data_IF_777182169412
#
_entry.id   IF_777182169412
#
_cell.length_a   1.000
_cell.length_b   1.000
_cell.length_c   1.000
_cell.angle_alpha   90.00
_cell.angle_beta   90.00
_cell.angle_gamma   90.00
#
_symmetry.space_group_name_H-M   'P 1'
#
loop_
_entity.id
_entity.type
_entity.pdbx_description
1 polymer ?
#
# COMPACT_ATOMS: atom_id res chain seq x y z
N UNK A 1 83.58 53.15 -0.49
CA UNK A 1 81.86 53.14 -0.73
C UNK A 1 81.57 51.96 -1.75
N UNK A 2 82.30 50.40 -1.87
CA UNK A 2 82.08 49.60 -2.53
C UNK A 2 81.62 48.69 -1.21
N UNK A 3 82.08 48.94 -0.49
CA UNK A 3 81.91 47.09 0.99
C UNK A 3 80.12 47.36 1.54
N UNK A 4 79.89 48.82 1.78
CA UNK A 4 77.89 48.83 2.13
C UNK A 4 77.77 48.49 1.38
N UNK A 5 77.54 48.46 -0.32
CA UNK A 5 76.86 48.02 -1.48
C UNK A 5 76.80 46.55 -1.34
N UNK A 6 77.83 45.94 -1.01
CA UNK A 6 77.87 44.30 -0.80
C UNK A 6 77.14 43.93 0.08
N UNK A 7 77.29 44.82 0.96
CA UNK A 7 76.81 44.36 2.42
C UNK A 7 75.24 44.39 1.66
N UNK A 8 74.69 45.32 1.49
CA UNK A 8 72.96 45.69 1.95
C UNK A 8 72.52 44.67 0.63
N UNK A 9 73.55 43.91 -0.06
CA UNK A 9 73.38 42.78 -1.45
C UNK A 9 72.83 41.91 -0.76
N UNK A 10 74.12 41.37 0.14
CA UNK A 10 74.03 39.90 0.59
C UNK A 10 72.78 39.95 1.66
N UNK A 11 72.50 41.24 2.27
CA UNK A 11 71.48 41.24 3.41
C UNK A 11 69.87 41.34 2.58
N UNK A 12 70.35 41.48 1.23
CA UNK A 12 68.66 41.55 0.57
C UNK A 12 68.90 39.64 -0.05
N UNK A 13 69.60 39.58 -0.29
CA UNK A 13 69.66 37.66 -0.96
C UNK A 13 69.05 37.21 0.66
N UNK A 14 69.81 37.34 1.67
CA UNK A 14 69.63 36.20 2.59
C UNK A 14 67.88 36.57 3.12
N UNK A 15 67.61 37.88 2.90
CA UNK A 15 66.03 38.10 3.53
C UNK A 15 65.21 37.70 2.51
N UNK A 16 65.60 37.33 1.31
CA UNK A 16 64.93 36.90 0.52
C UNK A 16 65.11 35.35 0.03
N UNK A 17 65.90 34.77 0.57
CA UNK A 17 66.26 33.47 0.85
C UNK A 17 64.98 32.77 2.34
N UNK A 18 65.01 33.40 3.11
CA UNK A 18 64.46 33.50 4.17
C UNK A 18 62.64 33.52 3.83
N UNK A 19 62.46 34.10 2.83
CA UNK A 19 61.01 34.64 2.83
C UNK A 19 60.34 33.34 1.95
N UNK A 20 61.63 33.16 0.63
CA UNK A 20 61.15 31.18 -0.13
C UNK A 20 60.76 30.29 0.72
N UNK A 21 61.90 30.15 2.18
CA UNK A 21 61.96 29.22 2.98
C UNK A 21 60.80 29.58 3.72
N UNK A 22 60.11 30.55 4.40
CA UNK A 22 59.34 30.81 5.04
C UNK A 22 57.63 29.99 3.95
N UNK A 23 57.98 30.51 2.72
CA UNK A 23 56.72 30.25 1.74
C UNK A 23 56.71 29.04 1.32
N UNK A 24 57.58 27.81 1.22
CA UNK A 24 57.33 26.48 1.16
C UNK A 24 57.41 26.29 2.45
N UNK A 25 57.71 26.76 3.81
CA UNK A 25 57.15 26.04 4.82
C UNK A 25 55.94 25.87 5.19
N UNK A 26 55.24 27.22 4.90
CA UNK A 26 53.96 27.52 4.93
C UNK A 26 53.01 26.52 4.01
N UNK A 27 53.43 26.43 2.92
CA UNK A 27 53.04 25.60 1.60
C UNK A 27 52.86 24.13 2.30
N UNK A 28 53.89 23.67 3.18
CA UNK A 28 53.75 22.15 3.56
C UNK A 28 52.46 21.79 4.60
N UNK A 29 53.05 23.02 5.75
CA UNK A 29 52.04 22.76 6.71
C UNK A 29 50.70 23.22 6.69
N UNK A 30 50.30 24.05 5.09
CA UNK A 30 49.11 24.13 4.67
C UNK A 30 48.72 22.65 3.79
N UNK A 31 49.52 21.97 3.25
CA UNK A 31 49.32 20.28 2.77
C UNK A 31 48.64 19.58 3.56
N UNK A 32 49.55 19.60 4.52
CA UNK A 32 49.56 18.27 5.67
C UNK A 32 48.29 19.04 6.47
N UNK A 33 47.89 20.02 6.89
CA UNK A 33 46.51 20.51 7.70
C UNK A 33 45.58 19.48 6.18
N UNK A 34 45.65 20.08 5.23
CA UNK A 34 44.25 20.10 4.12
C UNK A 34 44.36 17.92 4.13
N UNK A 35 45.61 17.59 3.97
CA UNK A 35 45.83 15.35 4.12
C UNK A 35 45.19 15.20 5.28
N UNK A 36 45.28 16.03 6.55
CA UNK A 36 45.05 15.67 7.98
C UNK A 36 43.38 15.42 7.58
N UNK A 37 42.82 16.60 7.30
CA UNK A 37 41.32 17.07 7.76
C UNK A 37 40.75 15.78 5.87
N UNK A 38 41.63 15.82 4.99
CA UNK A 38 40.70 14.68 4.36
C UNK A 38 40.62 13.57 5.43
N UNK A 39 41.85 13.13 5.59
CA UNK A 39 41.68 11.83 6.36
C UNK A 39 40.40 11.67 7.35
N UNK A 40 40.79 12.96 8.50
CA UNK A 40 39.21 12.85 9.36
C UNK A 40 38.52 12.83 8.77
N UNK A 41 37.84 13.53 7.29
CA UNK A 41 36.75 13.39 6.62
C UNK A 41 35.84 11.93 6.15
N UNK A 42 36.91 11.38 5.73
CA UNK A 42 37.14 10.20 4.92
C UNK A 42 36.69 8.95 6.37
N UNK A 43 37.31 8.86 7.42
CA UNK A 43 37.55 8.10 8.36
C UNK A 43 35.65 8.27 9.40
N UNK A 44 35.11 9.67 9.04
CA UNK A 44 33.87 10.08 9.67
C UNK A 44 32.89 9.77 8.93
N UNK A 45 33.13 9.91 7.52
CA UNK A 45 32.61 8.96 6.21
C UNK A 45 32.45 7.57 6.47
N UNK A 46 33.06 7.02 6.48
CA UNK A 46 33.02 5.90 6.45
C UNK A 46 32.48 4.92 7.61
N UNK A 47 32.92 5.76 9.61
CA UNK A 47 31.87 5.19 10.35
C UNK A 47 30.31 5.61 10.15
N UNK A 48 29.91 6.79 9.93
CA UNK A 48 28.70 7.13 9.05
C UNK A 48 27.74 5.82 8.58
N UNK A 49 28.99 5.70 7.23
CA UNK A 49 28.45 4.49 6.68
C UNK A 49 28.28 2.94 7.21
N UNK A 50 29.02 2.85 7.72
CA UNK A 50 28.92 1.92 8.66
C UNK A 50 27.65 1.65 9.67
N UNK A 51 27.33 2.83 10.44
CA UNK A 51 26.23 3.13 11.10
C UNK A 51 24.90 3.06 10.41
N UNK A 52 25.12 3.53 8.82
CA UNK A 52 23.66 3.37 8.23
C UNK A 52 23.47 2.12 7.94
N UNK A 53 24.41 1.31 7.66
CA UNK A 53 24.52 -0.28 7.30
C UNK A 53 23.70 -0.50 8.74
N UNK A 54 24.55 -0.99 9.26
CA UNK A 54 24.03 -1.36 10.68
C UNK A 54 22.48 -0.98 11.07
N UNK A 55 21.89 0.05 11.07
CA UNK A 55 20.39 0.43 11.37
C UNK A 55 19.62 -0.33 10.25
N UNK A 56 20.26 -0.07 8.95
CA UNK A 56 19.05 -0.77 7.78
C UNK A 56 19.10 -2.43 7.93
N UNK A 57 20.02 -2.94 8.51
CA UNK A 57 20.11 -4.54 8.84
C UNK A 57 19.66 -4.71 10.00
N UNK A 58 19.45 -3.91 10.99
CA UNK A 58 18.47 -4.20 12.31
C UNK A 58 16.86 -3.43 11.88
N UNK A 59 16.97 -2.80 11.03
CA UNK A 59 15.16 -2.28 10.84
C UNK A 59 14.97 -3.63 9.97
N UNK A 60 15.86 -4.32 8.54
CA UNK A 60 15.14 -5.10 7.47
C UNK A 60 14.89 -6.59 8.69
N UNK A 61 15.58 -6.89 9.75
CA UNK A 61 15.40 -7.84 10.74
C UNK A 61 14.65 -7.33 11.87
N UNK A 62 13.96 -6.47 11.88
CA UNK A 62 12.42 -5.88 12.64
C UNK A 62 11.84 -6.29 11.68
N UNK A 63 11.37 -5.75 10.89
CA UNK A 63 10.73 -6.05 9.62
C UNK A 63 10.29 -7.31 9.68
N UNK A 64 11.12 -8.59 9.31
CA UNK A 64 11.38 -9.66 8.94
C UNK A 64 10.37 -10.61 10.50
N UNK A 65 10.74 -10.38 11.98
CA UNK A 65 10.24 -10.26 12.98
C UNK A 65 8.68 -9.72 12.83
N UNK A 66 8.58 -8.83 12.20
CA UNK A 66 7.06 -8.27 12.17
C UNK A 66 6.15 -9.28 11.45
N UNK A 67 6.67 -9.18 10.06
CA UNK A 67 5.91 -10.41 9.23
C UNK A 67 6.15 -11.35 8.96
N UNK A 68 6.82 -12.49 9.83
CA UNK A 68 6.44 -13.84 10.50
C UNK A 68 5.87 -13.43 11.76
N UNK A 69 5.70 -12.77 12.44
CA UNK A 69 4.95 -12.55 13.78
C UNK A 69 4.09 -13.63 13.79
N UNK A 70 3.61 -14.83 15.08
CA UNK A 70 2.95 -15.50 14.55
C UNK A 70 1.37 -15.07 15.47
N UNK A 71 -0.03 -14.77 14.69
CA UNK A 71 -1.44 -14.32 15.11
C UNK A 71 -1.02 -14.73 16.26
N UNK A 72 -1.89 -13.43 17.05
CA UNK A 72 -2.54 -13.77 18.82
C UNK A 72 -2.84 -14.53 18.64
N UNK A 73 -3.30 -15.94 19.62
CA UNK A 73 -3.90 -16.86 20.49
C UNK A 73 -5.80 -16.28 20.05
N UNK A 74 -5.59 -15.47 20.60
CA UNK A 74 -7.01 -14.53 20.47
C UNK A 74 -8.24 -13.83 19.12
N UNK A 75 -6.95 -13.98 18.20
CA UNK A 75 -7.09 -14.03 16.89
C UNK A 75 -7.53 -15.41 16.06
N UNK A 76 -6.55 -16.32 16.57
CA UNK A 76 -7.31 -17.47 16.01
C UNK A 76 -8.22 -18.32 16.41
N UNK A 77 -8.67 -17.93 17.64
CA UNK A 77 -10.16 -18.43 18.12
C UNK A 77 -11.12 -17.91 17.77
N UNK A 78 -11.32 -16.51 17.62
CA UNK A 78 -12.06 -15.52 16.58
C UNK A 78 -12.19 -16.27 15.11
N UNK A 79 -11.21 -16.21 14.58
CA UNK A 79 -11.07 -17.28 13.36
C UNK A 79 -11.73 -18.33 13.35
N UNK A 80 -11.59 -19.10 14.15
CA UNK A 80 -12.27 -20.53 14.56
C UNK A 80 -13.21 -20.62 14.83
N UNK A 81 -13.68 -19.45 15.72
CA UNK A 81 -15.21 -19.25 15.67
C UNK A 81 -15.98 -18.81 14.62
N UNK A 82 -15.70 -17.67 13.95
CA UNK A 82 -16.25 -17.55 12.85
C UNK A 82 -16.36 -18.79 12.03
N UNK A 83 -15.17 -18.96 11.15
CA UNK A 83 -15.33 -20.22 10.86
C UNK A 83 -16.11 -21.20 11.00
N UNK A 84 -16.79 -21.84 12.46
CA UNK A 84 -17.80 -22.59 12.54
C UNK A 84 -19.46 -21.93 12.88
N UNK A 85 -19.31 -20.75 12.56
CA UNK A 85 -20.51 -19.96 12.66
C UNK A 85 -20.69 -20.09 11.08
N UNK A 86 -19.74 -19.69 9.88
CA UNK A 86 -19.68 -20.11 8.69
C UNK A 86 -20.23 -21.74 7.99
N UNK A 87 -19.69 -22.66 8.88
CA UNK A 87 -20.23 -23.91 8.70
C UNK A 87 -21.67 -24.08 9.17
N UNK A 88 -22.26 -23.47 9.98
CA UNK A 88 -23.06 -24.06 10.99
C UNK A 88 -24.67 -23.38 9.54
N UNK A 89 -24.38 -21.99 9.07
CA UNK A 89 -25.09 -21.21 7.83
C UNK A 89 -25.19 -21.90 7.03
N UNK A 90 -24.29 -22.58 6.97
CA UNK A 90 -23.83 -22.79 5.22
C UNK A 90 -24.31 -24.28 5.38
N UNK A 91 -25.17 -24.86 6.41
CA UNK A 91 -25.29 -26.35 6.68
C UNK A 91 -26.89 -26.02 6.92
N UNK A 92 -27.11 -24.91 7.49
CA UNK A 92 -28.53 -24.54 7.22
C UNK A 92 -29.65 -23.87 6.27
N UNK A 93 -28.59 -23.60 5.24
CA UNK A 93 -29.03 -23.16 4.12
C UNK A 93 -29.67 -24.17 3.16
N UNK A 94 -28.32 -25.11 3.13
CA UNK A 94 -28.47 -26.38 2.76
C UNK A 94 -29.33 -26.92 3.18
N UNK A 95 -29.64 -27.25 4.00
CA UNK A 95 -31.00 -27.76 5.06
C UNK A 95 -32.59 -26.87 4.06
N UNK A 96 -32.44 -25.81 4.10
CA UNK A 96 -33.89 -25.15 3.72
C UNK A 96 -33.29 -24.83 2.32
N UNK A 97 -32.61 -25.33 0.96
CA UNK A 97 -32.35 -25.33 -0.09
C UNK A 97 -33.37 -26.29 -0.09
N UNK A 98 -32.56 -28.02 0.15
CA UNK A 98 -33.20 -29.33 0.04
C UNK A 98 -34.78 -29.26 0.79
N UNK A 99 -34.97 -28.69 1.49
CA UNK A 99 -36.85 -28.37 1.74
C UNK A 99 -37.58 -27.87 0.85
N UNK A 100 -37.20 -26.73 0.55
CA UNK A 100 -37.35 -25.88 -0.53
C UNK A 100 -38.14 -26.69 -2.30
N UNK A 101 -36.51 -27.46 -2.10
CA UNK A 101 -37.04 -28.49 -3.36
C UNK A 101 -37.58 -29.42 -3.27
N UNK A 102 -38.08 -29.75 -1.81
CA UNK A 102 -38.81 -30.75 -1.49
C UNK A 102 -40.13 -30.41 -1.92
N UNK A 103 -40.64 -29.30 -1.15
CA UNK A 103 -41.97 -28.87 -1.25
C UNK A 103 -42.23 -28.44 -2.78
N UNK A 104 -41.58 -28.11 -3.66
CA UNK A 104 -41.85 -27.61 -5.33
C UNK A 104 -41.72 -29.03 -5.64
N UNK A 105 -41.10 -30.33 -5.85
CA UNK A 105 -41.66 -31.33 -6.35
C UNK A 105 -42.90 -32.27 -6.05
N UNK A 106 -42.93 -31.87 -4.60
CA UNK A 106 -44.55 -32.46 -3.77
C UNK A 106 -45.92 -31.74 -4.52
N UNK A 107 -45.64 -30.43 -4.92
CA UNK A 107 -46.65 -29.05 -5.49
C UNK A 107 -46.69 -29.65 -7.36
N UNK A 108 -45.66 -30.05 -7.41
CA UNK A 108 -45.88 -30.99 -8.83
C UNK A 108 -46.56 -31.74 -9.20
N UNK A 109 -46.16 -32.60 -8.02
CA UNK A 109 -46.86 -34.31 -8.03
C UNK A 109 -48.56 -33.83 -7.74
N UNK A 110 -48.45 -33.26 -6.88
CA UNK A 110 -49.99 -33.11 -6.66
C UNK A 110 -50.96 -32.24 -7.83
N UNK A 111 -50.06 -31.72 -8.45
CA UNK A 111 -50.39 -30.54 -9.78
C UNK A 111 -50.99 -31.60 -10.84
N UNK A 112 -49.75 -32.61 -11.21
CA UNK A 112 -50.35 -33.56 -12.18
C UNK A 112 -51.35 -34.97 -11.42
N UNK A 113 -51.01 -35.28 -10.56
CA UNK A 113 -52.35 -36.02 -10.01
C UNK A 113 -53.77 -35.34 -9.97
N UNK A 114 -53.76 -34.01 -9.73
CA UNK A 114 -55.13 -33.19 -9.78
C UNK A 114 -55.41 -33.30 -11.42
N UNK A 115 -54.41 -33.04 -12.43
CA UNK A 115 -54.28 -32.96 -13.87
C UNK A 115 -55.32 -33.82 -14.55
N UNK A 116 -54.24 -34.93 -13.64
CA UNK A 116 -54.64 -36.56 -14.52
C UNK A 116 -55.66 -36.92 -13.83
N UNK A 117 -56.39 -36.60 -12.32
CA UNK A 117 -57.86 -36.88 -12.27
C UNK A 117 -59.31 -36.15 -12.83
N UNK A 118 -59.20 -35.06 -12.71
CA UNK A 118 -59.57 -33.68 -13.17
C UNK A 118 -60.48 -32.94 -14.56
N UNK A 119 -58.75 -33.22 -15.54
CA UNK A 119 -58.67 -32.84 -16.34
C UNK A 119 -59.00 -33.88 -17.33
N UNK A 120 -58.50 -35.31 -17.19
CA UNK A 120 -58.62 -36.18 -18.41
C UNK A 120 -59.82 -36.81 -18.57
N UNK A 121 -60.39 -36.43 -17.46
CA UNK A 121 -62.42 -37.12 -17.94
C UNK A 121 -63.00 -35.69 -18.62
N UNK A 122 -62.60 -35.11 -18.73
CA UNK A 122 -63.40 -33.73 -19.71
C UNK A 122 -62.76 -33.76 -20.73
N UNK A 123 -62.19 -34.80 -21.62
CA UNK A 123 -62.39 -35.06 -22.81
C UNK A 123 -62.97 -34.61 -23.88
N UNK A 124 -63.90 -34.46 -23.75
CA UNK A 124 -65.46 -33.97 -24.74
C UNK A 124 -65.64 -32.32 -24.79
N UNK A 125 -65.37 -31.46 -23.33
CA UNK A 125 -65.36 -30.24 -23.49
C UNK A 125 -63.95 -28.85 -23.60
N UNK A 126 -63.98 -28.76 -25.17
CA UNK A 126 -62.81 -27.55 -24.95
C UNK A 126 -63.21 -26.50 -23.95
N UNK A 127 -61.75 -26.07 -23.66
CA UNK A 127 -61.99 -25.16 -22.48
C UNK A 127 -62.10 -25.20 -21.19
N UNK A 128 -61.81 -26.81 -20.71
CA UNK A 128 -61.61 -27.03 -19.29
C UNK A 128 -60.11 -26.88 -19.22
N UNK A 129 -59.67 -25.24 -18.64
CA UNK A 129 -58.81 -24.80 -17.68
C UNK A 129 -57.73 -25.47 -17.32
N UNK A 130 -56.74 -25.98 -17.93
CA UNK A 130 -55.67 -26.55 -16.64
C UNK A 130 -55.03 -25.37 -15.95
N UNK A 131 -55.29 -25.73 -14.76
CA UNK A 131 -54.54 -24.83 -13.85
C UNK A 131 -52.94 -24.50 -14.42
N UNK A 132 -52.65 -23.56 -15.65
CA UNK A 132 -50.98 -23.63 -15.90
C UNK A 132 -50.73 -22.37 -14.80
N UNK A 133 -50.07 -22.48 -13.43
CA UNK A 133 -49.31 -21.40 -12.80
C UNK A 133 -49.01 -21.00 -13.78
N UNK A 134 -49.74 -19.35 -14.02
CA UNK A 134 -49.29 -18.39 -15.61
C UNK A 134 -48.08 -17.71 -14.70
N UNK A 135 -46.70 -17.87 -14.86
CA UNK A 135 -45.62 -17.86 -15.30
C UNK A 135 -45.55 -16.50 -15.31
N UNK A 136 -46.18 -15.39 -14.91
CA UNK A 136 -45.70 -13.99 -15.09
C UNK A 136 -44.47 -13.55 -15.21
N UNK A 137 -43.57 -14.06 -15.87
CA UNK A 137 -42.37 -13.44 -16.21
C UNK A 137 -42.16 -13.33 -17.95
N UNK A 138 -43.40 -13.68 -18.39
CA UNK A 138 -42.93 -12.94 -19.94
C UNK A 138 -43.30 -11.81 -20.22
N UNK A 139 -42.28 -10.89 -19.96
CA UNK A 139 -42.36 -9.48 -20.22
C UNK A 139 -41.81 -9.84 -21.64
N UNK A 140 -42.68 -8.96 -22.28
CA UNK A 140 -42.51 -9.23 -23.70
C UNK A 140 -41.24 -7.70 -24.40
N UNK A 141 -40.50 -8.55 -24.60
CA UNK A 141 -39.04 -7.98 -25.04
C UNK A 141 -40.06 -7.67 -26.66
N UNK A 142 -40.30 -6.68 -26.50
CA UNK A 142 -40.24 -5.56 -27.99
C UNK A 142 -38.90 -5.43 -28.81
N UNK A 143 -39.66 -5.96 -30.42
CA UNK A 143 -38.83 -6.11 -31.11
C UNK A 143 -38.22 -4.80 -31.59
N UNK A 144 -36.92 -4.28 -30.60
CA UNK A 144 -35.99 -3.28 -30.96
C UNK A 144 -35.07 -3.46 -32.54
N UNK A 145 -35.67 -2.42 -32.98
CA UNK A 145 -34.89 -2.31 -34.42
C UNK A 145 -33.22 -2.12 -34.77
N UNK A 146 -32.91 -2.96 -35.39
CA UNK A 146 -31.68 -2.84 -36.10
C UNK A 146 -31.07 -1.27 -35.81
N UNK A 147 -29.84 -0.76 -35.24
CA UNK A 147 -29.37 0.19 -35.37
C UNK A 147 -27.97 0.01 -35.55
N UNK A 148 -26.96 -0.41 -36.66
CA UNK A 148 -25.71 -0.83 -36.46
C UNK A 148 -25.19 0.01 -36.03
N UNK A 149 -24.39 0.11 -34.87
CA UNK A 149 -23.44 1.23 -34.03
C UNK A 149 -22.34 0.22 -33.57
N UNK A 150 -21.13 0.71 -33.85
CA UNK A 150 -20.03 0.44 -33.69
C UNK A 150 -19.39 1.49 -32.56
N UNK A 151 -19.47 1.02 -31.40
CA UNK A 151 -18.64 1.92 -30.25
C UNK A 151 -17.77 0.92 -29.28
N UNK A 152 -16.76 0.99 -29.41
CA UNK A 152 -16.12 1.20 -28.34
C UNK A 152 -16.07 0.85 -27.06
N UNK A 153 -15.62 0.04 -26.16
CA UNK A 153 -14.93 0.10 -24.91
C UNK A 153 -14.20 1.35 -24.11
N UNK A 154 -15.48 1.82 -23.48
CA UNK A 154 -14.72 2.85 -22.21
C UNK A 154 -15.53 2.71 -20.73
N UNK A 155 -14.43 2.03 -19.89
CA UNK A 155 -14.34 2.23 -18.63
C UNK A 155 -15.70 2.82 -17.78
N UNK A 156 -16.35 2.71 -16.94
CA UNK A 156 -17.02 3.74 -15.82
C UNK A 156 -15.70 4.03 -14.90
N UNK A 157 -15.02 5.63 -15.11
CA UNK A 157 -14.53 6.18 -13.90
C UNK A 157 -15.61 6.54 -13.05
N UNK A 158 -15.27 6.06 -11.67
CA UNK A 158 -15.74 6.41 -10.48
C UNK A 158 -15.52 7.32 -10.28
N UNK A 159 -16.97 8.39 -9.80
CA UNK A 159 -16.64 10.01 -9.35
C UNK A 159 -15.80 9.96 -8.37
N UNK A 160 -15.14 10.88 -7.64
CA UNK A 160 -14.52 10.83 -5.88
C UNK A 160 -15.82 11.99 -5.42
N UNK A 161 -16.18 11.45 -4.46
CA UNK A 161 -17.19 12.05 -3.36
C UNK A 161 -16.60 12.46 -2.79
N UNK A 162 -16.70 14.10 -3.17
CA UNK A 162 -16.80 14.96 -2.36
C UNK A 162 -17.34 15.48 -0.93
N UNK A 163 -16.71 15.29 0.10
CA UNK A 163 -17.17 14.99 1.39
C UNK A 163 -16.25 15.63 2.00
N UNK A 164 -16.09 17.10 2.61
CA UNK A 164 -16.01 17.57 3.49
C UNK A 164 -15.88 17.47 5.30
N UNK A 165 -15.14 17.80 5.64
CA UNK A 165 -14.84 17.30 6.68
C UNK A 165 -13.08 18.27 6.89
N UNK A 166 -13.05 19.61 6.63
CA UNK A 166 -11.66 20.31 7.90
C UNK A 166 -11.78 20.13 8.92
N UNK A 167 -11.54 19.09 9.88
CA UNK A 167 -11.16 18.97 11.14
C UNK A 167 -9.79 20.06 11.54
N UNK A 168 -9.93 20.86 11.81
CA UNK A 168 -8.74 21.69 12.32
C UNK A 168 -8.18 21.21 13.86
N UNK A 169 -7.03 20.54 13.57
CA UNK A 169 -6.33 20.14 14.48
C UNK A 169 -5.20 21.47 15.30
N UNK A 170 -5.44 22.04 15.82
CA UNK A 170 -4.05 22.67 16.54
C UNK A 170 -3.47 21.36 17.26
N UNK A 171 -2.01 21.85 17.08
CA UNK A 171 -1.50 20.57 17.65
C UNK A 171 -0.13 21.50 17.79
N UNK A 172 -0.38 21.74 19.35
CA UNK A 172 0.53 22.79 19.94
C UNK A 172 1.68 22.06 20.85
N UNK A 173 2.72 21.64 19.88
CA UNK A 173 4.34 21.12 21.15
C UNK A 173 5.04 22.19 20.55
N UNK A 174 5.91 23.23 21.25
CA UNK A 174 7.18 23.88 20.77
C UNK A 174 7.84 23.15 21.17
N UNK A 175 8.70 22.12 20.39
CA UNK A 175 10.16 21.82 21.14
C UNK A 175 11.45 22.82 20.76
N UNK A 176 11.38 23.64 21.69
CA UNK A 176 12.90 24.29 22.18
C UNK A 176 13.79 23.64 22.07
N UNK A 177 14.65 24.14 20.74
CA UNK A 177 15.71 23.97 20.92
C UNK A 177 16.55 25.00 21.79
N UNK A 178 18.16 23.51 22.64
CA UNK A 178 18.00 24.61 23.22
C UNK A 178 19.30 25.55 23.16
N UNK A 179 19.55 26.60 23.74
CA UNK A 179 20.29 27.17 23.59
C UNK A 179 21.90 26.89 23.73
N UNK A 180 22.35 26.84 23.06
CA UNK A 180 24.12 26.96 23.12
C UNK A 180 24.55 28.19 23.73
N UNK A 181 25.15 28.39 24.77
CA UNK A 181 26.05 29.60 25.35
C UNK A 181 27.01 29.53 25.08
N UNK A 182 28.19 30.44 24.24
CA UNK A 182 29.12 30.18 23.90
C UNK A 182 30.08 30.45 25.10
N UNK A 183 30.84 30.01 25.71
CA UNK A 183 32.38 30.19 26.55
C UNK A 183 33.35 30.97 25.73
#
# INVERSE_FOLDING_TARGET
>A
MSDTKREHEEAIRSCEARFEQDRLSLTEDLKAREESLVEQLETEKFGLRAEIDSVKQELEEEQERWKTRPSLPADLDRIKSLQSELQKLASSEQQTREQMTYFKNELENRETNYNRRFVSSNRGRSDATALRVVTENAVATKPKAKSNGTASSAAPRRKPVRGGGTRKKKASTATRLPKITKK
#
